data_IF_561060437988
#
_entry.id   IF_561060437988
#
_cell.length_a   1.000
_cell.length_b   1.000
_cell.length_c   1.000
_cell.angle_alpha   90.00
_cell.angle_beta   90.00
_cell.angle_gamma   90.00
#
_symmetry.space_group_name_H-M   'P 1'
#
loop_
_entity.id
_entity.type
_entity.pdbx_description
1 polymer ?
#
# COMPACT_ATOMS: atom_id res chain seq x y z
N UNK A 1 2.92 1.96 -24.51
CA UNK A 1 2.11 1.71 -23.83
C UNK A 1 3.07 1.86 -22.41
N UNK A 2 1.91 2.65 -21.56
CA UNK A 2 2.19 2.98 -19.89
C UNK A 2 1.78 1.80 -19.49
N UNK A 3 1.71 1.76 -18.25
CA UNK A 3 2.15 0.84 -17.08
C UNK A 3 0.50 0.31 -17.03
N UNK A 4 -0.05 1.30 -16.70
CA UNK A 4 -1.99 1.09 -16.91
C UNK A 4 -2.56 1.08 -18.02
N UNK A 5 -2.21 1.13 -18.98
CA UNK A 5 -2.17 0.62 -20.07
C UNK A 5 -1.82 -1.12 -19.95
N UNK A 6 -0.73 -1.29 -20.04
CA UNK A 6 -0.34 -3.00 -19.59
C UNK A 6 -0.74 -3.57 -18.74
N UNK A 7 -1.17 -3.17 -17.53
CA UNK A 7 -1.89 -3.52 -16.13
C UNK A 7 -3.56 -3.96 -17.19
N UNK A 8 -4.22 -2.59 -17.68
CA UNK A 8 -5.49 -3.03 -18.20
C UNK A 8 -5.38 -4.18 -19.13
N UNK A 9 -4.48 -4.77 -20.00
CA UNK A 9 -3.91 -5.79 -20.87
C UNK A 9 -4.05 -6.89 -20.30
N UNK A 10 -3.49 -6.92 -19.16
CA UNK A 10 -3.48 -8.14 -18.18
C UNK A 10 -4.57 -8.24 -17.39
N UNK A 11 -5.20 -7.35 -17.35
CA UNK A 11 -6.56 -7.97 -17.10
C UNK A 11 -7.68 -8.43 -17.81
N UNK A 12 -7.73 -7.90 -19.20
CA UNK A 12 -8.27 -8.42 -20.57
C UNK A 12 -7.68 -9.87 -20.73
N UNK A 13 -6.91 -10.27 -19.88
CA UNK A 13 -6.12 -11.94 -20.65
C UNK A 13 -6.11 -12.93 -19.42
N UNK A 14 -6.36 -11.72 -18.51
CA UNK A 14 -6.68 -13.13 -17.06
C UNK A 14 -7.23 -12.75 -16.16
N UNK A 15 -8.62 -13.12 -16.08
CA UNK A 15 -9.61 -13.08 -15.70
C UNK A 15 -9.46 -12.93 -13.96
N UNK A 16 -8.57 -13.50 -13.18
CA UNK A 16 -8.29 -13.13 -11.72
C UNK A 16 -7.29 -11.89 -11.62
N UNK A 17 -7.06 -11.48 -12.57
CA UNK A 17 -5.69 -9.65 -12.23
C UNK A 17 -7.28 -8.55 -12.04
N UNK A 18 -6.74 -7.52 -11.52
CA UNK A 18 -7.20 -6.64 -10.82
C UNK A 18 -6.95 -6.27 -9.61
N UNK A 19 -6.83 -6.70 -8.62
CA UNK A 19 -6.87 -6.74 -7.59
C UNK A 19 -5.61 -6.20 -6.31
N UNK A 20 -4.91 -6.68 -5.51
CA UNK A 20 -3.87 -6.57 -4.96
C UNK A 20 -2.92 -7.86 -4.60
N UNK A 21 -4.08 -8.25 -4.63
CA UNK A 21 -3.20 -10.17 -4.99
C UNK A 21 -4.27 -11.43 -5.72
N UNK A 22 -3.61 -11.93 -6.16
CA UNK A 22 -4.37 -13.21 -6.88
C UNK A 22 -4.81 -14.49 -5.86
N UNK A 23 -6.02 -14.93 -5.70
CA UNK A 23 -6.84 -15.47 -5.04
C UNK A 23 -6.91 -17.15 -5.36
N UNK A 24 -6.30 -17.86 -4.71
CA UNK A 24 -6.06 -19.45 -5.11
C UNK A 24 -7.00 -20.18 -3.95
N UNK A 25 -7.88 -20.56 -3.93
CA UNK A 25 -8.79 -20.91 -2.86
C UNK A 25 -9.10 -20.02 -2.01
N UNK A 26 -8.49 -19.98 -0.91
CA UNK A 26 -8.28 -19.71 0.29
C UNK A 26 -7.33 -19.12 0.62
N UNK A 27 -5.97 -19.22 -0.14
CA UNK A 27 -4.89 -18.72 -0.49
C UNK A 27 -4.92 -17.21 -1.11
N UNK A 28 -4.26 -16.20 -0.65
CA UNK A 28 -3.74 -14.98 -1.21
C UNK A 28 -2.52 -14.93 -1.49
N UNK A 29 -1.75 -14.39 -2.64
CA UNK A 29 -0.63 -14.58 -3.24
C UNK A 29 -0.09 -13.13 -4.21
N UNK A 30 0.74 -12.37 -3.98
CA UNK A 30 0.85 -11.20 -4.45
C UNK A 30 2.94 -11.37 -4.77
N UNK A 31 3.10 -10.53 -5.38
CA UNK A 31 4.89 -10.37 -5.84
C UNK A 31 4.65 -8.96 -6.07
N UNK A 32 5.45 -8.38 -5.89
CA UNK A 32 6.60 -6.88 -6.35
C UNK A 32 7.93 -6.72 -6.36
N UNK A 33 8.46 -6.15 -6.96
CA UNK A 33 9.93 -6.12 -7.53
C UNK A 33 9.97 -4.37 -7.29
N UNK A 34 11.39 -4.30 -6.75
CA UNK A 34 12.04 -3.00 -6.64
C UNK A 34 13.19 -2.81 -6.93
N UNK A 35 13.34 -1.75 -6.94
CA UNK A 35 15.16 -1.00 -7.77
C UNK A 35 15.65 0.03 -7.08
N UNK A 36 16.90 -0.03 -6.90
CA UNK A 36 17.45 0.55 -6.30
C UNK A 36 17.58 2.39 -6.62
N UNK A 37 17.58 2.67 -8.48
CA UNK A 37 17.51 3.44 -8.69
C UNK A 37 16.14 4.56 -8.73
N UNK A 38 15.00 3.57 -8.26
CA UNK A 38 13.73 3.75 -9.22
C UNK A 38 12.92 4.02 -7.58
N UNK A 39 13.46 3.13 -6.49
CA UNK A 39 12.49 2.95 -5.79
C UNK A 39 12.86 3.11 -4.30
N UNK A 40 14.32 3.56 -3.97
CA UNK A 40 14.96 3.62 -3.15
C UNK A 40 15.96 4.98 -2.78
N UNK A 41 15.04 6.15 -2.00
CA UNK A 41 16.21 7.01 -1.77
C UNK A 41 17.88 6.64 -1.75
N UNK A 42 18.35 7.78 -2.43
CA UNK A 42 20.00 7.57 -1.85
C UNK A 42 19.95 7.90 -0.24
N UNK A 43 20.63 7.22 0.30
CA UNK A 43 20.85 6.38 1.68
C UNK A 43 19.81 5.64 2.41
N UNK A 44 18.91 5.43 1.15
CA UNK A 44 17.86 4.11 2.05
C UNK A 44 18.89 2.85 2.54
N UNK A 45 18.80 2.79 3.74
CA UNK A 45 19.84 1.48 4.37
C UNK A 45 18.98 0.29 3.84
N UNK A 46 19.92 -0.85 3.55
CA UNK A 46 19.39 -2.03 3.35
C UNK A 46 18.62 -2.74 4.13
N UNK A 47 18.84 -2.49 5.49
CA UNK A 47 17.71 -3.00 6.55
C UNK A 47 16.46 -2.42 6.09
N UNK A 48 16.15 -0.48 5.82
CA UNK A 48 15.06 0.30 5.48
C UNK A 48 14.29 -0.70 4.50
N UNK A 49 15.50 -1.35 3.14
CA UNK A 49 14.94 -1.62 2.08
C UNK A 49 14.14 -2.91 1.86
N UNK A 50 14.85 -4.08 3.08
CA UNK A 50 14.46 -5.03 3.18
C UNK A 50 12.89 -4.99 4.01
N UNK A 51 13.01 -3.79 4.90
CA UNK A 51 11.54 -3.46 5.77
C UNK A 51 10.56 -3.32 4.43
N UNK A 52 10.98 -2.49 3.94
CA UNK A 52 9.95 -1.82 3.10
C UNK A 52 9.70 -3.07 1.28
N UNK A 53 10.31 -3.87 1.21
CA UNK A 53 9.91 -4.12 0.30
C UNK A 53 9.48 -5.57 0.40
N UNK A 54 9.30 -6.12 1.77
CA UNK A 54 8.79 -7.14 1.68
C UNK A 54 7.50 -6.55 3.19
N UNK A 55 7.41 -5.50 3.47
CA UNK A 55 6.17 -4.65 3.82
C UNK A 55 5.48 -4.42 2.87
N UNK A 56 5.56 -4.16 1.29
CA UNK A 56 4.43 -3.61 0.31
C UNK A 56 3.83 -5.37 -0.22
N UNK A 57 4.60 -6.39 0.03
CA UNK A 57 3.60 -7.37 -0.42
C UNK A 57 3.14 -8.02 0.99
N UNK A 58 3.81 -7.32 1.95
CA UNK A 58 2.85 -7.68 3.27
C UNK A 58 1.20 -6.91 3.29
N UNK A 59 1.41 -5.90 2.64
CA UNK A 59 -0.04 -4.83 2.48
C UNK A 59 -0.72 -5.33 1.64
N UNK A 60 -0.24 -6.00 0.48
CA UNK A 60 -1.10 -6.67 -0.58
C UNK A 60 -1.85 -7.60 0.34
N UNK A 61 -1.51 -8.02 0.84
CA UNK A 61 -1.99 -9.37 1.84
C UNK A 61 -3.42 -8.90 2.73
N UNK A 62 -2.47 -7.51 3.56
CA UNK A 62 -3.71 -7.12 4.37
C UNK A 62 -4.71 -6.18 3.82
N UNK A 63 -4.54 -5.58 2.57
CA UNK A 63 -5.95 -5.12 1.93
C UNK A 63 -6.84 -6.30 1.53
N UNK A 64 -6.37 -7.16 0.56
CA UNK A 64 -7.20 -8.49 0.73
C UNK A 64 -8.15 -8.90 2.26
N UNK A 65 -7.66 -8.42 2.70
CA UNK A 65 -8.00 -9.20 3.96
C UNK A 65 -8.01 -10.72 4.76
N UNK A 66 -6.78 -10.52 4.63
CA UNK A 66 -6.27 -12.46 4.74
C UNK A 66 -4.75 -12.01 5.62
N UNK A 67 -5.12 -13.03 6.47
CA UNK A 67 -3.98 -13.59 7.66
C UNK A 67 -2.77 -13.71 7.39
N UNK A 68 -1.21 -12.97 6.84
CA UNK A 68 -0.23 -13.52 6.11
C UNK A 68 0.32 -14.73 6.75
N UNK A 69 1.07 -15.81 6.05
CA UNK A 69 1.23 -16.45 7.15
C UNK A 69 2.85 -16.87 6.09
N UNK A 70 2.90 -15.92 5.40
CA UNK A 70 4.67 -16.35 5.26
C UNK A 70 5.12 -14.83 4.04
N UNK A 71 6.53 -14.49 3.77
CA UNK A 71 7.07 -13.91 3.02
C UNK A 71 8.45 -14.34 2.48
N UNK A 72 8.82 -14.32 1.43
CA UNK A 72 9.78 -14.59 0.53
C UNK A 72 10.77 -13.60 -0.37
N UNK A 73 11.80 -13.19 -0.55
CA UNK A 73 12.56 -12.27 -1.07
C UNK A 73 13.60 -12.27 -2.53
N UNK A 74 13.51 -12.55 -3.35
CA UNK A 74 14.78 -12.51 -4.04
C UNK A 74 15.57 -11.10 -4.20
N UNK A 75 16.61 -11.77 -3.43
CA UNK A 75 17.94 -10.39 -3.73
C UNK A 75 19.02 -10.40 -4.43
N UNK A 76 18.73 -9.33 -5.82
CA UNK A 76 19.38 -9.42 -6.93
C UNK A 76 20.70 -8.02 -6.09
N UNK A 77 22.11 -8.09 -6.34
CA UNK A 77 22.57 -7.01 -6.67
C UNK A 77 24.22 -7.85 -7.51
N UNK A 78 25.01 -6.54 -7.59
CA UNK A 78 26.10 -6.78 -8.47
C UNK A 78 27.04 -7.48 -7.53
N UNK A 79 27.29 -7.18 -6.26
CA UNK A 79 28.42 -8.25 -5.32
C UNK A 79 27.25 -8.50 -4.31
N UNK A 80 27.56 -9.45 -3.45
CA UNK A 80 27.13 -10.03 -1.91
C UNK A 80 27.97 -9.53 -1.07
N UNK A 81 27.84 -8.48 0.08
CA UNK A 81 28.26 -7.96 0.98
C UNK A 81 27.42 -8.36 2.26
N UNK A 82 28.10 -9.37 3.06
CA UNK A 82 27.27 -9.64 4.23
C UNK A 82 26.71 -9.10 4.86
N UNK A 83 27.54 -7.57 5.09
CA UNK A 83 26.81 -7.04 6.03
C UNK A 83 25.17 -6.45 5.38
N UNK A 84 25.44 -6.27 4.02
CA UNK A 84 24.00 -5.48 3.54
C UNK A 84 23.03 -6.93 3.25
N UNK A 85 23.52 -8.37 3.40
CA UNK A 85 22.55 -9.02 2.99
C UNK A 85 21.69 -9.33 4.61
N UNK A 86 22.81 -9.10 5.66
CA UNK A 86 22.52 -9.13 7.05
C UNK A 86 21.82 -8.27 7.23
N UNK A 87 21.84 -7.09 6.62
CA UNK A 87 21.18 -5.97 7.03
C UNK A 87 19.48 -6.25 6.59
N UNK A 88 19.70 -6.75 4.87
CA UNK A 88 18.00 -6.68 4.35
C UNK A 88 17.14 -8.11 4.90
N UNK A 89 17.96 -8.77 5.68
CA UNK A 89 17.44 -9.73 5.82
C UNK A 89 16.89 -9.78 7.16
N UNK A 90 17.02 -8.60 8.18
CA UNK A 90 17.11 -8.33 9.63
C UNK A 90 15.96 -7.25 9.28
N UNK A 91 16.03 -6.29 8.55
CA UNK A 91 14.41 -5.66 8.04
C UNK A 91 13.40 -6.32 7.31
N UNK A 92 13.32 -7.87 6.62
CA UNK A 92 12.47 -8.38 6.41
C UNK A 92 11.72 -9.18 7.51
N UNK A 93 12.82 -9.87 8.16
CA UNK A 93 12.37 -10.70 9.28
C UNK A 93 11.65 -9.54 10.33
N UNK A 94 12.20 -8.53 10.39
CA UNK A 94 11.30 -7.03 11.61
C UNK A 94 9.87 -6.74 11.10
N UNK A 95 9.90 -6.68 9.82
CA UNK A 95 8.61 -6.60 9.52
C UNK A 95 7.60 -7.76 9.68
N UNK A 96 8.22 -9.13 9.24
CA UNK A 96 7.28 -10.20 8.96
C UNK A 96 6.91 -9.80 10.96
N UNK A 97 7.65 -10.25 11.27
CA UNK A 97 7.47 -10.15 13.38
C UNK A 97 6.55 -9.12 13.39
N UNK A 98 6.55 -7.85 12.99
CA UNK A 98 5.96 -6.72 13.32
C UNK A 98 4.22 -7.04 12.70
N UNK A 99 4.03 -7.63 11.68
CA UNK A 99 2.33 -8.16 11.44
C UNK A 99 2.06 -9.69 12.18
N UNK A 100 3.13 -9.96 12.74
CA UNK A 100 3.05 -11.68 13.06
C UNK A 100 2.79 -12.84 12.07
N UNK A 101 3.89 -12.97 11.20
CA UNK A 101 4.18 -13.62 10.33
C UNK A 101 5.47 -13.90 10.34
N UNK A 102 6.11 -14.69 9.39
CA UNK A 102 7.64 -15.00 8.95
C UNK A 102 8.20 -14.60 7.69
N UNK A 103 9.37 -14.42 7.93
CA UNK A 103 10.20 -14.37 6.41
C UNK A 103 10.67 -15.56 6.26
N UNK A 104 10.65 -16.25 5.61
CA UNK A 104 11.11 -17.79 5.51
C UNK A 104 11.51 -18.01 4.30
N UNK A 105 12.73 -17.40 3.61
CA UNK A 105 13.54 -17.57 2.95
C UNK A 105 13.57 -16.55 1.91
N UNK A 106 14.60 -17.90 0.61
CA UNK A 106 14.39 -16.39 -1.38
C UNK A 106 15.60 -17.29 -1.91
N UNK A 107 15.53 -16.08 -2.80
CA UNK A 107 17.38 -16.74 -3.49
C UNK A 107 17.93 -15.68 -3.67
N UNK A 108 19.19 -15.81 -3.73
CA UNK A 108 20.47 -14.42 -4.49
C UNK A 108 20.96 -14.45 -5.58
N UNK A 109 20.35 -13.38 -6.49
CA UNK A 109 21.07 -13.77 -8.06
C UNK A 109 21.99 -13.03 -8.48
N UNK A 110 22.88 -12.78 -9.14
CA UNK A 110 23.95 -11.55 -9.73
C UNK A 110 23.00 -10.49 -10.41
N UNK A 111 23.13 -9.24 -10.51
CA UNK A 111 21.94 -8.43 -11.27
C UNK A 111 22.88 -6.98 -11.50
N UNK A 112 22.86 -6.33 -12.42
CA UNK A 112 23.46 -4.72 -12.36
C UNK A 112 23.32 -3.89 -11.40
N UNK A 113 22.42 -4.03 -11.30
CA UNK A 113 21.73 -2.59 -9.45
C UNK A 113 21.46 -3.75 -8.03
N UNK A 114 21.24 -3.16 -7.11
CA UNK A 114 20.19 -4.02 -6.07
C UNK A 114 19.19 -3.67 -6.75
N UNK A 115 18.11 -5.10 -6.64
CA UNK A 115 17.16 -5.48 -6.84
C UNK A 115 16.24 -6.39 -6.24
N UNK A 116 15.03 -5.97 -5.67
CA UNK A 116 14.32 -6.90 -5.20
C UNK A 116 13.00 -7.47 -5.66
N UNK A 117 12.52 -9.02 -5.68
CA UNK A 117 11.45 -9.52 -6.04
C UNK A 117 11.08 -10.09 -4.67
N UNK A 118 9.73 -9.52 -4.21
CA UNK A 118 8.86 -10.04 -2.63
C UNK A 118 7.98 -10.69 -3.05
N UNK A 119 7.22 -11.39 -2.66
CA UNK A 119 6.25 -12.72 -2.42
C UNK A 119 5.59 -12.38 -1.17
N UNK A 120 4.67 -12.00 -1.05
CA UNK A 120 3.57 -12.45 0.70
C UNK A 120 2.38 -13.82 0.20
N UNK A 121 2.20 -14.42 0.83
CA UNK A 121 1.41 -15.15 1.20
C UNK A 121 0.31 -15.27 2.15
N UNK A 122 -0.78 -15.01 1.78
CA UNK A 122 -2.08 -15.15 3.17
C UNK A 122 -2.83 -16.37 2.73
N UNK A 123 -4.04 -15.99 4.19
CA UNK A 123 -4.94 -17.23 3.58
C UNK A 123 -6.62 -16.12 4.46
N UNK A 124 -7.03 -16.15 3.83
CA UNK A 124 -8.59 -16.13 4.21
C UNK A 124 -9.70 -16.59 3.22
N UNK A 125 -10.67 -16.96 4.16
CA UNK A 125 -12.35 -17.66 3.79
C UNK A 125 -13.07 -16.56 2.41
N UNK A 126 -12.74 -15.22 2.89
CA UNK A 126 -13.86 -14.59 2.62
C UNK A 126 -12.48 -12.69 1.94
N UNK A 127 -12.19 -13.04 0.90
CA UNK A 127 -11.42 -12.35 0.46
C UNK A 127 -12.01 -10.78 -0.07
N UNK A 128 -11.44 -9.86 0.29
CA UNK A 128 -11.86 -8.64 -0.06
C UNK A 128 -11.01 -7.85 -1.46
N UNK A 129 -11.98 -7.32 -2.14
CA UNK A 129 -11.23 -6.81 -2.93
C UNK A 129 -11.36 -5.32 -3.47
N UNK A 130 -11.03 -4.56 -4.42
CA UNK A 130 -11.37 -3.23 -4.90
C UNK A 130 -12.74 -3.18 -5.44
N UNK A 131 -13.64 -4.15 -5.48
CA UNK A 131 -14.72 -4.47 -6.56
C UNK A 131 -15.93 -4.03 -4.88
N UNK A 132 -17.31 -3.49 -5.06
CA UNK A 132 -18.06 -3.94 -4.12
C UNK A 132 -18.51 -2.37 -3.01
N UNK A 133 -18.03 -1.59 -3.66
CA UNK A 133 -18.41 -0.12 -3.08
C UNK A 133 -19.77 0.17 -3.58
N UNK A 134 -20.92 0.50 -2.44
CA UNK A 134 -22.37 1.31 -3.29
C UNK A 134 -22.52 2.93 -2.72
N UNK A 135 -23.27 3.07 -3.29
CA UNK A 135 -23.61 4.48 -3.33
C UNK A 135 -24.26 4.71 -1.56
N UNK A 136 -23.62 5.88 -1.14
CA UNK A 136 -24.16 5.76 0.20
C UNK A 136 -23.93 5.15 1.35
N UNK A 137 -22.47 4.74 0.95
CA UNK A 137 -21.30 4.05 1.95
C UNK A 137 -20.73 5.26 2.28
N UNK A 138 -19.27 5.02 3.23
CA UNK A 138 -18.14 6.35 3.60
C UNK A 138 -17.08 5.73 3.04
N UNK A 139 -15.96 6.53 2.53
CA UNK A 139 -15.27 5.79 1.87
C UNK A 139 -13.99 6.60 3.69
N UNK A 140 -13.06 5.87 4.05
CA UNK A 140 -12.25 6.16 5.21
C UNK A 140 -11.21 5.00 4.89
N UNK A 141 -9.82 5.64 5.37
CA UNK A 141 -8.36 5.53 5.71
C UNK A 141 -8.22 5.52 6.83
N UNK A 142 -7.14 4.25 6.90
CA UNK A 142 -5.98 3.84 8.35
C UNK A 142 -5.31 4.70 8.51
N UNK A 143 -4.77 4.83 9.65
CA UNK A 143 -3.58 5.59 10.19
C UNK A 143 -3.36 6.93 9.18
N UNK A 144 -2.35 7.62 8.68
CA UNK A 144 -2.09 8.25 7.95
C UNK A 144 -1.73 8.36 6.78
N UNK A 145 -1.60 9.50 5.99
CA UNK A 145 -1.28 9.88 4.79
C UNK A 145 -0.09 11.11 4.68
N UNK A 146 0.86 10.78 3.77
CA UNK A 146 2.28 11.99 3.30
C UNK A 146 2.78 11.61 4.08
N UNK A 147 3.63 10.21 5.08
CA UNK A 147 4.54 9.63 5.74
C UNK A 147 5.83 9.45 4.96
N UNK A 148 5.55 8.88 3.61
CA UNK A 148 6.78 8.47 2.58
C UNK A 148 6.92 10.15 1.98
N UNK A 149 6.27 10.85 1.83
CA UNK A 149 6.50 12.13 1.28
C UNK A 149 7.18 13.08 2.30
N UNK A 150 7.02 12.91 3.36
CA UNK A 150 7.97 13.26 4.86
C UNK A 150 9.53 12.70 4.84
N UNK A 151 9.44 11.08 4.39
CA UNK A 151 10.25 10.75 4.74
C UNK A 151 11.44 11.61 3.07
N UNK A 152 11.21 11.11 1.87
CA UNK A 152 11.68 11.94 0.91
C UNK A 152 11.76 13.24 1.17
N UNK A 153 11.35 14.33 1.66
CA UNK A 153 12.17 15.17 2.44
C UNK A 153 12.97 15.30 3.13
N UNK A 154 12.77 14.41 4.06
CA UNK A 154 13.91 14.11 5.24
C UNK A 154 15.19 13.43 4.48
N UNK A 155 15.40 12.41 3.20
CA UNK A 155 16.61 12.12 2.44
C UNK A 155 17.07 13.43 1.53
N UNK A 156 16.33 14.50 1.13
CA UNK A 156 17.03 15.18 0.48
C UNK A 156 17.68 16.12 1.34
N UNK A 157 16.96 16.75 2.76
CA UNK A 157 17.57 17.40 3.80
C UNK A 157 18.76 17.32 4.10
N UNK A 158 19.11 15.77 3.77
CA UNK A 158 20.74 14.60 4.40
C UNK A 158 19.75 14.04 6.06
N UNK A 159 18.95 14.29 6.02
CA UNK A 159 18.54 13.90 7.32
C UNK A 159 18.86 12.06 7.40
N UNK A 160 19.51 11.78 6.54
CA UNK A 160 19.20 9.93 6.37
C UNK A 160 18.31 9.21 7.97
N UNK A 161 19.26 9.40 8.85
CA UNK A 161 18.47 8.33 10.16
C UNK A 161 16.82 8.78 10.11
N UNK A 162 16.48 10.15 9.98
CA UNK A 162 14.72 10.05 10.36
C UNK A 162 14.30 10.11 8.83
N UNK A 163 14.87 9.85 7.85
CA UNK A 163 14.36 9.60 6.48
C UNK A 163 14.02 8.06 6.66
N UNK A 164 14.78 7.45 7.14
CA UNK A 164 14.83 5.64 6.96
C UNK A 164 13.79 4.95 8.11
N UNK A 165 13.68 6.28 9.31
CA UNK A 165 12.74 5.97 10.09
C UNK A 165 11.20 6.15 9.85
N UNK A 166 11.36 7.12 8.89
CA UNK A 166 9.47 7.44 8.15
C UNK A 166 9.41 6.59 7.26
N UNK A 167 10.37 6.40 6.39
CA UNK A 167 9.98 5.36 5.16
C UNK A 167 9.88 4.21 5.57
N UNK A 168 9.82 3.35 7.15
CA UNK A 168 9.58 1.77 7.33
C UNK A 168 8.19 2.18 7.76
N UNK A 169 7.34 1.67 7.14
CA UNK A 169 5.89 1.88 7.36
C UNK A 169 5.52 0.29 8.03
N UNK A 170 4.70 0.31 8.69
CA UNK A 170 3.65 -1.05 9.51
C UNK A 170 2.69 -1.68 8.34
N UNK A 171 2.88 -2.81 7.78
CA UNK A 171 1.74 -3.00 6.50
C UNK A 171 0.34 -3.63 7.40
N UNK A 172 -0.63 -2.92 6.82
CA UNK A 172 -2.15 -2.91 7.67
C UNK A 172 -2.76 -4.83 7.84
N UNK A 173 -1.96 -5.45 7.95
CA UNK A 173 -2.53 -7.11 8.02
C UNK A 173 -3.49 -7.09 9.46
N UNK A 174 -3.34 -6.97 10.18
CA UNK A 174 -4.18 -7.09 11.16
C UNK A 174 -5.75 -6.46 10.90
N UNK A 175 -5.01 -4.96 10.34
CA UNK A 175 -6.54 -4.36 10.52
C UNK A 175 -7.04 -4.31 9.26
N UNK A 176 -6.49 -4.86 8.21
CA UNK A 176 -7.58 -5.42 7.19
C UNK A 176 -8.36 -6.47 7.29
N UNK A 177 -7.70 -7.69 8.20
CA UNK A 177 -8.50 -8.64 8.49
C UNK A 177 -9.92 -8.61 9.44
N UNK A 178 -9.50 -7.30 10.03
CA UNK A 178 -10.77 -6.74 11.35
C UNK A 178 -11.70 -6.03 9.85
N UNK A 179 -11.13 -5.17 9.08
CA UNK A 179 -11.91 -4.41 8.63
C UNK A 179 -13.08 -5.46 7.62
N UNK A 180 -12.34 -6.41 6.77
CA UNK A 180 -13.23 -7.43 6.26
C UNK A 180 -14.30 -8.03 6.50
N UNK A 181 -14.91 -7.76 7.77
CA UNK A 181 -16.41 -7.85 8.25
C UNK A 181 -16.93 -7.01 8.23
N UNK A 182 -16.95 -5.94 7.72
CA UNK A 182 -17.29 -4.70 7.42
C UNK A 182 -17.20 -3.80 6.23
N UNK A 183 -16.03 -4.06 5.55
CA UNK A 183 -15.44 -3.42 4.31
C UNK A 183 -16.43 -4.30 2.57
N UNK A 184 -17.08 -3.39 2.37
CA UNK A 184 -17.71 -3.54 1.13
C UNK A 184 -16.54 -4.36 -0.38
N UNK A 185 -15.41 -2.67 -0.34
CA UNK A 185 -14.46 -2.82 -1.40
C UNK A 185 -13.00 -2.71 -0.28
N UNK A 186 -12.16 -2.56 -0.63
CA UNK A 186 -10.69 -2.26 -0.22
C UNK A 186 -9.57 -2.64 -0.61
N UNK A 187 -8.95 -1.78 -0.64
CA UNK A 187 -7.30 -2.26 -1.34
C UNK A 187 -6.26 -1.22 -0.74
N UNK A 188 -4.99 -1.34 -0.81
CA UNK A 188 -3.97 -0.07 0.27
C UNK A 188 -3.64 0.92 -0.83
N UNK A 189 -2.61 2.17 -0.04
CA UNK A 189 -2.51 3.41 -1.15
C UNK A 189 -0.99 3.05 -1.29
N UNK A 190 -0.44 2.61 -2.20
CA UNK A 190 0.49 1.99 -2.54
C UNK A 190 0.89 3.08 -3.91
N UNK A 191 -0.34 3.69 -4.71
CA UNK A 191 0.41 4.47 -5.38
C UNK A 191 -0.65 6.11 -5.50
N UNK A 192 -0.93 5.93 -4.19
CA UNK A 192 -1.35 7.22 -3.44
C UNK A 192 -2.85 7.21 -3.45
N UNK A 193 -3.34 7.72 -2.29
CA UNK A 193 -5.09 7.99 -2.21
C UNK A 193 -5.94 8.48 -3.48
N UNK A 194 -5.54 9.40 -4.72
CA UNK A 194 -6.23 10.06 -5.46
C UNK A 194 -6.50 8.37 -6.98
N UNK A 195 -5.26 8.18 -7.00
CA UNK A 195 -5.10 6.30 -7.78
C UNK A 195 -6.19 5.39 -6.85
N UNK A 196 -6.01 5.16 -5.87
CA UNK A 196 -6.75 4.30 -5.18
C UNK A 196 -8.05 4.65 -5.22
N UNK A 197 -8.62 5.97 -4.88
CA UNK A 197 -9.85 5.83 -5.14
C UNK A 197 -10.55 6.05 -6.62
N UNK A 198 -9.73 6.20 -7.71
CA UNK A 198 -10.02 6.00 -8.96
C UNK A 198 -10.05 4.74 -9.39
N UNK A 199 -9.15 3.86 -8.71
CA UNK A 199 -9.27 1.99 -8.84
C UNK A 199 -10.52 1.82 -8.07
N UNK A 200 -11.15 1.78 -6.91
CA UNK A 200 -12.02 1.86 -6.19
C UNK A 200 -13.38 2.19 -7.32
N UNK A 201 -12.87 3.60 -7.63
CA UNK A 201 -14.25 3.94 -8.05
C UNK A 201 -14.83 2.81 -9.71
N UNK A 202 -13.77 2.94 -10.24
CA UNK A 202 -13.88 1.70 -11.58
C UNK A 202 -14.45 0.50 -11.06
N UNK A 203 -13.35 -0.14 -10.61
CA UNK A 203 -13.97 -1.66 -9.90
C UNK A 203 -15.95 -1.93 -9.78
N UNK A 204 -15.73 -0.99 -8.82
CA UNK A 204 -17.11 -0.81 -8.09
C UNK A 204 -18.09 -0.41 -9.17
N UNK A 205 -18.10 0.75 -10.39
CA UNK A 205 -19.00 1.28 -11.01
C UNK A 205 -19.84 2.27 -10.18
N UNK A 206 -18.66 3.04 -9.15
CA UNK A 206 -19.28 4.21 -8.41
C UNK A 206 -18.48 5.44 -8.35
N UNK A 207 -18.62 6.54 -7.54
CA UNK A 207 -18.12 7.50 -7.34
C UNK A 207 -17.65 8.18 -6.28
N UNK A 208 -16.92 8.74 -5.85
CA UNK A 208 -16.38 9.27 -4.36
C UNK A 208 -16.31 10.74 -4.48
N UNK A 209 -17.13 11.56 -3.03
CA UNK A 209 -16.98 12.78 -2.98
C UNK A 209 -15.88 13.25 -1.38
N UNK A 210 -14.81 13.43 -1.23
CA UNK A 210 -13.84 13.75 -0.44
C UNK A 210 -13.89 15.04 -0.08
N UNK A 211 -13.65 15.08 1.40
CA UNK A 211 -13.45 16.03 1.75
C UNK A 211 -11.95 16.51 2.43
N UNK A 212 -11.49 17.42 2.02
CA UNK A 212 -10.16 18.09 1.98
C UNK A 212 -9.55 18.14 3.37
N UNK A 213 -10.34 18.68 4.14
CA UNK A 213 -9.93 18.81 5.94
C UNK A 213 -10.62 17.48 6.78
N UNK A 214 -10.57 16.31 5.98
CA UNK A 214 -10.74 14.95 6.86
C UNK A 214 -9.54 13.77 6.45
N UNK A 215 -8.78 14.75 5.47
CA UNK A 215 -7.52 13.43 5.53
C UNK A 215 -6.59 13.57 6.55
N UNK A 216 -6.57 12.43 7.50
CA UNK A 216 -5.92 12.31 8.32
C UNK A 216 -4.01 12.23 7.50
N UNK A 217 -3.49 14.07 7.98
CA UNK A 217 -2.41 13.96 6.86
C UNK A 217 -1.15 14.03 8.29
N UNK A 218 -0.35 13.09 8.22
CA UNK A 218 1.01 13.03 8.45
C UNK A 218 1.72 14.03 9.24
N UNK A 219 1.98 14.08 10.59
CA UNK A 219 2.45 15.12 11.30
C UNK A 219 3.60 15.49 10.57
N UNK A 220 4.43 15.13 10.34
CA UNK A 220 5.76 15.17 9.88
C UNK A 220 5.87 15.93 8.72
N UNK A 221 4.49 15.81 7.50
CA UNK A 221 4.78 16.32 6.49
C UNK A 221 4.51 17.91 6.46
N UNK A 222 4.68 18.27 6.55
CA UNK A 222 4.33 19.96 6.37
C UNK A 222 4.70 21.00 5.13
N UNK A 223 4.39 21.96 4.38
CA UNK A 223 4.26 22.97 3.62
C UNK A 223 2.89 23.09 2.79
N UNK A 224 2.48 24.08 1.83
CA UNK A 224 1.47 25.03 1.89
C UNK A 224 0.76 22.99 0.22
N UNK A 225 1.66 22.54 0.38
CA UNK A 225 0.85 21.64 -0.95
C UNK A 225 1.05 20.05 -0.07
N UNK A 226 1.06 20.28 1.05
CA UNK A 226 0.66 18.75 1.84
C UNK A 226 0.00 17.97 1.82
N UNK A 227 -1.23 18.67 1.40
CA UNK A 227 -2.62 18.07 1.24
C UNK A 227 -2.70 17.27 -0.22
N UNK A 228 -2.08 18.02 -1.31
CA UNK A 228 -1.48 17.42 -2.53
C UNK A 228 -0.80 16.19 -2.43
N UNK A 229 0.84 16.43 -1.94
CA UNK A 229 1.62 15.25 -1.50
C UNK A 229 1.16 14.23 -0.54
N UNK A 230 0.28 14.49 0.58
CA UNK A 230 -0.57 13.24 0.59
C UNK A 230 -1.63 12.44 0.13
N UNK A 231 -1.91 13.02 -1.05
CA UNK A 231 -2.91 12.75 -1.60
C UNK A 231 -2.50 11.40 -3.03
N UNK A 232 -1.11 12.55 -3.72
CA UNK A 232 -0.42 11.57 -4.61
C UNK A 232 0.65 11.15 -5.11
N UNK A 233 1.46 11.17 -3.73
CA UNK A 233 3.25 10.75 -3.93
C UNK A 233 2.94 9.25 -3.53
N UNK A 234 1.96 8.89 -2.60
CA UNK A 234 2.28 6.82 -2.52
C UNK A 234 2.99 6.31 -1.47
N UNK A 235 2.89 5.01 -1.28
CA UNK A 235 3.67 4.12 -0.69
C UNK A 235 3.66 4.64 0.64
N UNK A 236 2.03 4.78 0.53
CA UNK A 236 1.93 5.31 2.68
C UNK A 236 1.36 4.18 3.00
N UNK A 237 1.17 3.14 2.32
CA UNK A 237 0.30 1.32 2.67
C UNK A 237 -0.89 1.71 3.72
N UNK A 238 -1.27 2.49 3.35
CA UNK A 238 -2.60 2.66 4.20
C UNK A 238 -4.03 2.26 3.51
N UNK A 239 -4.86 1.27 4.09
CA UNK A 239 -5.83 0.80 3.70
C UNK A 239 -6.54 1.90 3.41
N UNK A 240 -7.28 1.93 2.03
CA UNK A 240 -8.46 2.59 1.97
C UNK A 240 -9.80 1.81 1.86
N UNK A 241 -10.52 1.94 2.71
CA UNK A 241 -11.91 1.18 2.11
C UNK A 241 -13.12 1.74 2.15
N UNK A 242 -14.13 1.26 1.93
CA UNK A 242 -16.13 1.47 1.71
C UNK A 242 -16.42 0.51 2.73
N UNK A 243 -17.67 1.00 3.21
CA UNK A 243 -18.02 0.84 4.51
C UNK A 243 -19.35 1.23 4.80
N UNK A 244 -20.89 0.32 5.19
CA UNK A 244 -21.70 0.93 5.08
C UNK A 244 -21.11 2.15 7.10
N UNK A 245 -22.35 3.31 6.49
CA UNK A 245 -22.31 4.24 7.27
C UNK A 245 -22.11 3.61 9.10
N UNK A 246 -22.97 2.53 9.19
CA UNK A 246 -23.48 2.12 10.73
C UNK A 246 -22.46 1.33 10.94
N UNK A 247 -22.00 0.52 10.36
CA UNK A 247 -20.46 -0.17 10.79
C UNK A 247 -18.73 0.52 11.20
N UNK A 248 -18.98 1.79 11.07
CA UNK A 248 -17.80 2.57 11.46
C UNK A 248 -17.03 2.64 12.33
N UNK A 249 -18.01 3.06 13.61
CA UNK A 249 -17.98 2.96 14.92
C UNK A 249 -17.09 1.50 15.40
N UNK A 250 -18.23 0.65 14.92
CA UNK A 250 -17.69 -0.87 15.65
C UNK A 250 -16.20 -1.54 14.46
N UNK A 251 -16.06 -1.09 13.22
CA UNK A 251 -14.55 -0.99 12.30
C UNK A 251 -13.54 0.00 13.41
N UNK A 252 -14.09 0.58 13.31
CA UNK A 252 -12.92 1.91 14.62
C UNK A 252 -12.26 1.05 15.92
N UNK A 253 -13.22 0.22 16.39
CA UNK A 253 -13.25 0.04 18.32
C UNK A 253 -12.70 -1.27 17.11
N UNK A 254 -12.10 -2.22 16.37
CA UNK A 254 -11.59 -3.14 16.22
C UNK A 254 -10.04 -3.38 15.51
N UNK A 255 -9.97 -1.87 15.64
CA UNK A 255 -8.52 -1.58 14.90
C UNK A 255 -7.44 -0.58 15.94
N UNK A 256 -6.48 -0.84 15.94
CA UNK A 256 -5.56 -0.63 16.92
C UNK A 256 -4.77 0.62 16.14
N UNK A 257 -4.93 1.00 15.21
CA UNK A 257 -4.82 2.75 14.89
C UNK A 257 -6.09 3.30 14.37
N UNK A 258 -6.03 4.13 13.68
CA UNK A 258 -7.15 5.67 13.59
C UNK A 258 -7.27 4.93 12.45
N UNK A 259 -9.02 4.90 12.16
CA UNK A 259 -9.91 4.96 10.86
C UNK A 259 -10.45 5.95 11.10
N UNK A 260 -9.80 7.04 9.44
CA UNK A 260 -10.97 8.22 9.36
C UNK A 260 -11.81 8.41 8.47
N UNK A 261 -12.90 8.45 8.58
CA UNK A 261 -14.02 8.68 7.57
C UNK A 261 -13.46 9.99 6.48
N UNK A 262 -13.37 9.83 5.25
CA UNK A 262 -13.05 11.25 4.78
C UNK A 262 -14.11 11.17 3.40
N UNK A 263 -14.63 10.82 3.50
CA UNK A 263 -15.88 11.31 2.60
C UNK A 263 -16.87 10.06 1.85
N UNK A 264 -17.88 10.15 1.15
CA UNK A 264 -19.02 9.34 1.07
C UNK A 264 -18.75 8.72 -0.41
N UNK A 265 -18.94 7.69 -0.74
CA UNK A 265 -19.62 6.81 -2.10
C UNK A 265 -20.42 7.63 -2.73
N UNK A 266 -20.56 7.97 -3.73
CA UNK A 266 -21.63 8.65 -4.63
C UNK A 266 -21.81 7.88 -6.38
N UNK A 267 -22.49 8.16 -6.67
CA UNK A 267 -23.46 7.43 -7.71
C UNK A 267 -22.01 7.62 -9.03
N UNK A 268 -21.21 8.31 -9.21
CA UNK A 268 -20.06 8.78 -10.15
C UNK A 268 -19.77 9.95 -9.78
N UNK A 269 -18.46 9.90 -10.49
CA UNK A 269 -17.16 10.81 -10.29
C UNK A 269 -16.20 10.95 -9.09
N UNK A 270 -15.33 11.31 -9.32
CA UNK A 270 -13.82 11.41 -7.81
C UNK A 270 -13.88 12.70 -8.38
N UNK A 271 -14.09 13.26 -6.60
CA UNK A 271 -13.98 14.58 -6.72
C UNK A 271 -13.50 14.88 -4.96
N UNK A 272 -12.72 16.00 -4.88
CA UNK A 272 -12.56 16.50 -3.61
C UNK A 272 -13.00 18.12 -3.19
N UNK A 273 -13.78 18.15 -2.03
CA UNK A 273 -14.63 19.31 -1.91
C UNK A 273 -15.25 20.17 -3.24
N UNK A 274 -16.30 19.20 -4.17
CA UNK A 274 -16.64 19.06 -5.24
C UNK A 274 -16.23 19.76 -6.32
N UNK A 275 -14.71 19.85 -6.03
CA UNK A 275 -13.66 19.72 -7.54
C UNK A 275 -13.27 18.55 -8.09
N UNK A 276 -13.20 18.17 -9.16
CA UNK A 276 -12.80 16.77 -9.80
C UNK A 276 -11.16 16.49 -8.92
N UNK A 277 -11.47 15.40 -8.91
CA UNK A 277 -9.69 15.00 -8.26
C UNK A 277 -9.33 13.88 -9.55
N UNK A 278 -8.27 14.44 -9.92
CA UNK A 278 -7.39 13.81 -10.99
C UNK A 278 -6.73 12.37 -10.51
N UNK A 279 -6.94 11.79 -11.50
CA UNK A 279 -6.28 10.68 -11.37
C UNK A 279 -4.53 10.67 -11.80
N UNK A 280 -3.81 11.31 -10.25
CA UNK A 280 -2.29 11.43 -10.22
C UNK A 280 -1.97 10.38 -9.17
N UNK A 281 -0.82 10.10 -9.25
CA UNK A 281 -0.29 9.01 -8.55
C UNK A 281 1.04 8.58 -9.32
N UNK A 282 1.33 7.58 -8.38
CA UNK A 282 3.42 7.17 -8.74
C UNK A 282 2.63 6.09 -10.19
N UNK A 283 3.87 6.27 -10.38
CA UNK A 283 3.61 5.35 -12.41
C UNK A 283 4.91 5.26 -12.43
N UNK A 284 5.37 4.04 -12.92
CA UNK A 284 6.65 3.31 -13.14
C UNK A 284 6.90 3.51 -14.19
N UNK A 285 8.21 4.11 -14.89
CA UNK A 285 8.72 4.28 -16.42
C UNK A 285 8.11 5.32 -16.92
N UNK A 286 8.24 6.86 -16.01
CA UNK A 286 7.60 8.17 -16.37
C UNK A 286 9.10 9.01 -16.61
#
# INVERSE_FOLDING_TARGET
>A
MDERAALALVGDLVDAAGDDAAVLGETVVTIDMLHETTDFPAGTTRYTAGWRAVGASLSDVGAMGATATGALAVYGAPTFEAADVEAFVAGATDVCDRVGTAYVGGDLDGHAEFTVATTAVGETANPIGRGGAEPGEVVAVTGSLGRTAAALDAFEDGEVERANDLFRFTPRVREGVALAEAATAMMDSSDGLARSLHQLAERSGVGFAVERDALPVHEALSGPDRIERATTVGEDFELVCTLPREAVERARDALSVPLTVIGDVTEVGVAMDGEDLPDDGYTHGR
#
